data_IF_090853061406
#
_entry.id   IF_090853061406
#
_cell.length_a   1.000
_cell.length_b   1.000
_cell.length_c   1.000
_cell.angle_alpha   90.00
_cell.angle_beta   90.00
_cell.angle_gamma   90.00
#
_symmetry.space_group_name_H-M   'P 1'
#
loop_
_entity.id
_entity.type
_entity.pdbx_description
1 polymer ?
#
# COMPACT_ATOMS: atom_id res chain seq x y z
N UNK A 1 -3.00 27.09 38.15
CA UNK A 1 -2.96 26.17 38.02
C UNK A 1 -4.14 25.52 37.76
N UNK A 2 -4.40 25.07 36.39
CA UNK A 2 -5.57 24.36 36.03
C UNK A 2 -5.21 23.29 36.52
N UNK A 3 -6.33 22.43 37.56
CA UNK A 3 -5.98 20.59 37.58
C UNK A 3 -6.38 19.94 36.35
N UNK A 4 -5.32 19.34 36.14
CA UNK A 4 -5.40 17.69 35.20
C UNK A 4 -6.76 17.27 35.28
N UNK A 5 -7.89 17.07 34.41
CA UNK A 5 -9.16 16.23 34.62
C UNK A 5 -8.61 14.56 35.35
N UNK A 6 -9.69 14.56 36.20
CA UNK A 6 -9.26 12.70 36.90
C UNK A 6 -9.35 12.20 35.71
N UNK A 7 -8.46 10.88 36.15
CA UNK A 7 -8.88 9.81 34.86
C UNK A 7 -9.53 8.62 34.46
N UNK A 8 -10.85 8.54 35.62
CA UNK A 8 -11.39 7.38 35.56
C UNK A 8 -12.96 7.91 35.25
N UNK A 9 -13.09 8.70 34.78
CA UNK A 9 -14.89 9.06 34.45
C UNK A 9 -15.19 8.11 32.84
N UNK A 10 -15.65 6.90 33.18
CA UNK A 10 -16.28 6.12 32.14
C UNK A 10 -17.26 6.76 31.17
N UNK A 11 -17.84 7.95 31.05
CA UNK A 11 -18.82 8.84 29.99
C UNK A 11 -17.57 8.84 28.90
N UNK A 12 -16.00 9.58 29.41
CA UNK A 12 -15.27 10.23 28.69
C UNK A 12 -13.97 9.11 27.72
N UNK A 13 -13.97 9.80 26.41
CA UNK A 13 -13.39 8.96 25.61
C UNK A 13 -11.98 8.47 26.38
N UNK A 14 -11.73 7.39 25.89
CA UNK A 14 -10.67 6.79 27.04
C UNK A 14 -9.04 7.70 26.67
N UNK A 15 -8.45 8.54 27.72
CA UNK A 15 -7.32 9.42 27.84
C UNK A 15 -6.48 9.29 26.76
N UNK A 16 -6.45 8.34 26.11
CA UNK A 16 -5.61 7.98 25.09
C UNK A 16 -5.49 7.44 23.74
N UNK A 17 -7.23 7.70 23.49
CA UNK A 17 -7.69 7.37 21.88
C UNK A 17 -7.56 8.65 20.58
N UNK A 18 -7.33 8.54 19.52
CA UNK A 18 -7.19 9.09 18.53
C UNK A 18 -8.31 10.01 18.57
N UNK A 19 -9.18 9.73 19.25
CA UNK A 19 -10.85 10.93 19.17
C UNK A 19 -10.52 12.10 20.07
N UNK A 20 -9.71 11.30 21.30
CA UNK A 20 -9.24 12.61 22.37
C UNK A 20 -8.40 13.88 22.22
N UNK A 21 -7.39 12.81 21.74
CA UNK A 21 -6.25 13.86 21.03
C UNK A 21 -6.74 14.64 19.79
N UNK A 22 -7.73 14.69 18.86
CA UNK A 22 -8.16 15.25 18.29
C UNK A 22 -8.89 17.08 18.94
N UNK A 23 -9.91 16.03 19.89
CA UNK A 23 -10.14 17.51 20.57
C UNK A 23 -8.93 18.46 21.90
N UNK A 24 -8.11 17.33 21.98
CA UNK A 24 -7.18 17.72 23.01
C UNK A 24 -6.02 19.22 22.09
N UNK A 25 -5.78 18.86 21.21
CA UNK A 25 -5.27 19.85 20.14
C UNK A 25 -5.67 21.16 19.42
N UNK A 26 -6.89 20.81 19.96
CA UNK A 26 -8.12 21.99 18.98
C UNK A 26 -8.01 23.30 20.48
N UNK A 27 -7.31 22.86 21.47
CA UNK A 27 -7.75 23.85 22.93
C UNK A 27 -6.63 25.08 22.46
N UNK A 28 -6.77 26.54 22.58
CA UNK A 28 -5.98 27.61 22.82
C UNK A 28 -4.88 27.78 23.45
N UNK A 29 -5.56 27.16 25.09
CA UNK A 29 -4.05 27.07 25.66
C UNK A 29 -2.80 26.71 25.38
N UNK A 30 -3.60 25.55 25.26
CA UNK A 30 -2.77 23.73 24.45
C UNK A 30 -1.57 24.30 23.89
N UNK A 31 -1.95 25.18 22.52
CA UNK A 31 -1.64 25.91 21.44
C UNK A 31 -0.23 26.96 21.79
N UNK A 32 -1.14 27.71 22.76
CA UNK A 32 0.28 28.93 23.08
C UNK A 32 1.16 28.53 24.07
N UNK A 33 0.87 27.62 24.86
CA UNK A 33 2.07 26.87 25.59
C UNK A 33 2.87 25.78 25.08
N UNK A 34 2.70 25.27 23.67
CA UNK A 34 3.01 24.06 23.21
C UNK A 34 4.69 24.13 23.27
N UNK A 35 5.05 25.52 22.49
CA UNK A 35 6.46 25.59 21.69
C UNK A 35 7.25 25.83 23.48
N UNK A 36 6.77 26.71 24.21
CA UNK A 36 8.03 26.89 25.19
C UNK A 36 7.53 25.74 26.22
N UNK A 37 6.96 24.72 26.63
CA UNK A 37 6.83 23.66 27.07
C UNK A 37 7.77 22.70 26.62
N UNK A 38 7.90 22.04 25.60
CA UNK A 38 8.45 21.40 25.03
C UNK A 38 9.59 21.65 24.21
N UNK A 39 10.36 22.59 23.93
CA UNK A 39 11.35 22.99 23.54
C UNK A 39 12.87 23.87 24.09
N UNK A 40 12.07 24.51 25.62
CA UNK A 40 13.18 25.64 26.19
C UNK A 40 14.52 24.78 26.49
N UNK A 41 14.40 23.29 26.99
CA UNK A 41 15.78 22.84 27.50
C UNK A 41 16.47 22.27 25.77
N UNK A 42 17.96 22.49 26.42
CA UNK A 42 19.03 22.04 25.70
C UNK A 42 18.97 20.60 25.15
N UNK A 43 18.42 19.57 26.27
CA UNK A 43 18.35 18.40 25.41
C UNK A 43 17.13 18.21 24.26
N UNK A 44 16.26 18.57 25.02
CA UNK A 44 14.85 18.95 24.00
C UNK A 44 15.00 19.60 22.27
N UNK A 45 16.09 20.75 22.56
CA UNK A 45 16.74 20.89 21.25
C UNK A 45 17.77 20.38 20.26
N UNK A 46 18.68 19.81 20.67
CA UNK A 46 19.27 18.40 20.59
C UNK A 46 18.05 17.64 19.49
N UNK A 47 17.35 16.51 20.66
CA UNK A 47 16.22 15.59 20.09
C UNK A 47 15.48 16.08 18.77
N UNK A 48 15.36 17.60 19.04
CA UNK A 48 14.86 18.07 17.92
C UNK A 48 15.24 17.76 16.85
N UNK A 49 16.91 18.96 16.66
CA UNK A 49 18.17 18.64 15.66
C UNK A 49 18.06 17.55 14.94
N UNK A 50 18.41 16.75 15.77
CA UNK A 50 18.52 14.98 15.34
C UNK A 50 17.64 14.65 14.87
N UNK A 51 15.88 14.96 14.96
CA UNK A 51 15.23 14.37 14.02
C UNK A 51 15.00 15.37 12.67
N UNK A 52 15.07 16.24 12.48
CA UNK A 52 15.84 17.14 11.37
C UNK A 52 16.89 16.55 10.53
N UNK A 53 17.88 16.27 11.19
CA UNK A 53 18.86 15.85 10.28
C UNK A 53 18.84 14.33 9.74
N UNK A 54 17.10 13.63 10.46
CA UNK A 54 17.34 12.23 10.05
C UNK A 54 15.84 12.22 8.48
N UNK A 55 15.10 13.30 8.55
CA UNK A 55 14.19 14.10 7.81
C UNK A 55 15.32 14.57 6.58
N UNK A 56 16.33 15.41 6.63
CA UNK A 56 16.97 16.08 5.79
C UNK A 56 17.75 14.31 4.98
N UNK A 57 18.52 13.40 5.54
CA UNK A 57 18.85 12.71 5.20
C UNK A 57 17.58 11.36 4.05
N UNK A 58 16.56 11.98 4.83
CA UNK A 58 15.20 11.18 3.61
C UNK A 58 14.92 12.00 2.40
N UNK A 59 15.13 13.24 3.06
CA UNK A 59 14.97 14.12 1.61
C UNK A 59 15.97 14.11 0.64
N UNK A 60 17.17 14.21 1.15
CA UNK A 60 18.31 13.77 0.44
C UNK A 60 18.46 12.71 -0.67
N UNK A 61 17.40 11.62 -0.35
CA UNK A 61 17.55 10.20 -1.36
C UNK A 61 15.80 10.60 -2.56
N UNK A 62 15.36 11.72 -2.22
CA UNK A 62 14.20 12.23 -3.28
C UNK A 62 14.35 12.66 -4.61
N UNK A 63 14.78 12.26 -5.33
CA UNK A 63 14.67 13.05 -6.59
C UNK A 63 13.22 13.90 -7.15
N UNK A 64 13.69 14.98 -7.55
CA UNK A 64 12.83 15.62 -7.92
C UNK A 64 11.51 17.00 -7.37
N UNK A 65 11.81 16.67 -5.78
CA UNK A 65 10.80 17.09 -5.01
C UNK A 65 11.05 18.73 -4.96
N UNK A 66 10.03 19.46 -4.77
CA UNK A 66 9.73 20.83 -4.60
C UNK A 66 8.49 21.03 -4.15
N UNK A 67 7.45 20.21 -4.00
CA UNK A 67 6.07 20.79 -3.16
C UNK A 67 5.98 19.69 -2.03
N UNK A 68 5.79 20.40 -0.87
CA UNK A 68 5.56 18.71 0.13
C UNK A 68 4.47 19.70 1.35
N UNK A 69 3.58 18.89 1.33
CA UNK A 69 2.33 18.56 2.64
C UNK A 69 2.89 18.47 3.80
N UNK A 70 3.46 19.08 5.03
CA UNK A 70 3.54 18.78 6.11
C UNK A 70 2.62 18.35 6.95
N UNK A 71 2.04 17.43 7.69
CA UNK A 71 1.04 17.02 7.70
C UNK A 71 0.95 16.23 9.10
N UNK A 72 0.67 16.12 10.24
CA UNK A 72 0.21 17.72 11.17
C UNK A 72 1.60 18.67 11.38
N UNK A 73 1.08 19.82 10.82
CA UNK A 73 2.20 20.72 11.14
C UNK A 73 2.39 21.65 12.74
N UNK A 74 1.43 21.53 13.30
CA UNK A 74 1.58 22.35 14.32
C UNK A 74 1.85 23.40 13.86
N UNK A 75 2.63 23.44 15.02
CA UNK A 75 3.34 25.32 15.68
C UNK A 75 4.27 25.97 14.36
N UNK A 76 4.50 25.03 13.16
CA UNK A 76 5.15 25.50 11.62
C UNK A 76 6.35 24.58 11.90
N UNK A 77 7.00 24.09 13.20
CA UNK A 77 8.43 24.04 13.10
C UNK A 77 9.20 23.58 12.00
N UNK A 78 8.48 22.29 11.49
CA UNK A 78 9.58 21.04 10.23
C UNK A 78 9.16 22.16 9.14
N UNK A 79 7.70 22.53 9.12
CA UNK A 79 7.15 23.46 8.07
C UNK A 79 7.98 24.53 7.65
N UNK A 80 8.55 25.34 9.19
CA UNK A 80 9.77 26.61 8.87
C UNK A 80 10.64 26.16 7.89
N UNK A 81 11.50 24.93 8.93
CA UNK A 81 12.34 23.75 8.24
C UNK A 81 12.40 23.69 7.05
N UNK A 82 11.64 23.15 6.62
CA UNK A 82 11.94 22.75 5.21
C UNK A 82 11.43 24.09 3.91
N UNK A 83 10.69 24.94 4.10
CA UNK A 83 10.74 26.39 3.74
C UNK A 83 12.06 26.90 3.20
N UNK A 84 12.98 27.08 4.74
CA UNK A 84 14.51 27.06 4.85
C UNK A 84 15.38 26.53 3.64
N UNK A 85 15.06 25.15 3.54
CA UNK A 85 15.50 24.48 2.38
C UNK A 85 15.17 24.34 1.19
N UNK A 86 14.45 25.11 1.03
CA UNK A 86 13.89 25.69 -0.41
C UNK A 86 12.25 24.98 -0.84
N UNK A 87 11.68 24.45 0.38
CA UNK A 87 10.92 23.35 -0.88
C UNK A 87 9.74 24.53 -0.72
N UNK A 88 8.42 24.22 -1.12
CA UNK A 88 7.46 24.96 -1.56
C UNK A 88 6.45 24.53 -0.62
N UNK A 89 5.86 24.43 0.74
CA UNK A 89 5.27 23.80 1.51
C UNK A 89 3.89 24.40 1.74
N UNK A 90 3.24 23.64 2.31
CA UNK A 90 1.58 23.58 2.73
C UNK A 90 1.49 23.37 3.92
N UNK A 91 1.61 24.17 5.03
CA UNK A 91 1.07 23.57 6.04
C UNK A 91 0.04 23.10 6.39
N UNK A 92 -0.02 21.46 7.38
CA UNK A 92 -1.78 21.38 7.18
C UNK A 92 -2.15 20.52 8.49
N UNK A 93 -3.02 21.18 9.48
CA UNK A 93 -3.26 20.23 10.82
C UNK A 93 -5.05 20.13 10.72
N UNK A 94 -5.22 19.69 11.84
CA UNK A 94 -6.41 19.94 12.32
C UNK A 94 -7.08 20.99 13.56
N UNK A 95 -6.12 21.76 13.86
CA UNK A 95 -5.77 22.20 15.01
C UNK A 95 -5.89 23.94 13.92
N UNK A 96 -6.81 24.87 14.07
CA UNK A 96 -6.51 26.22 13.69
C UNK A 96 -5.81 26.78 14.24
N UNK A 97 -5.99 26.64 16.26
CA UNK A 97 -5.20 27.41 17.21
C UNK A 97 -3.33 27.28 16.63
N UNK A 98 -3.05 25.80 16.72
CA UNK A 98 -1.87 25.45 16.07
C UNK A 98 -0.99 26.30 14.93
N UNK A 99 -2.15 26.05 13.42
CA UNK A 99 -1.63 26.85 12.26
C UNK A 99 -1.27 28.11 12.78
N UNK A 100 -2.80 28.87 13.37
CA UNK A 100 -2.25 30.19 13.84
C UNK A 100 -1.14 30.83 14.47
N UNK A 101 -0.40 29.55 15.47
CA UNK A 101 1.57 29.67 15.70
C UNK A 101 2.04 29.63 14.75
N UNK A 102 1.78 28.60 13.93
CA UNK A 102 2.73 28.45 12.83
C UNK A 102 2.78 29.44 11.44
N UNK A 103 1.76 30.44 11.42
CA UNK A 103 1.56 31.82 10.96
C UNK A 103 2.54 32.98 11.33
N UNK A 104 2.61 32.52 12.97
CA UNK A 104 3.68 33.87 13.68
C UNK A 104 5.32 33.39 13.28
N UNK A 105 5.38 32.68 12.52
CA UNK A 105 7.12 32.11 12.25
C UNK A 105 7.69 33.23 11.52
N UNK A 106 9.05 33.56 11.46
CA UNK A 106 9.64 35.04 10.88
C UNK A 106 9.56 35.13 9.47
N UNK A 107 9.45 36.10 8.82
CA UNK A 107 9.43 36.58 7.44
C UNK A 107 10.30 35.31 6.48
N UNK A 108 11.11 35.40 6.66
CA UNK A 108 12.24 34.45 6.40
C UNK A 108 11.91 33.47 6.12
N UNK A 109 10.83 32.62 7.03
CA UNK A 109 10.56 31.31 7.08
C UNK A 109 9.51 31.08 6.27
N UNK A 110 8.67 32.60 5.83
CA UNK A 110 7.28 32.04 5.07
C UNK A 110 7.72 32.19 3.54
N UNK A 111 8.52 32.68 3.31
CA UNK A 111 8.78 33.17 1.71
C UNK A 111 8.59 31.47 1.02
N UNK A 112 8.62 30.51 1.47
CA UNK A 112 8.28 29.46 0.76
C UNK A 112 6.82 28.58 1.36
N UNK A 113 6.61 29.25 2.02
CA UNK A 113 4.61 28.32 2.63
C UNK A 113 4.24 28.95 1.66
N UNK A 114 3.34 28.47 1.07
CA UNK A 114 2.38 28.79 -0.05
C UNK A 114 1.15 29.03 1.06
N UNK A 115 0.80 28.26 2.00
CA UNK A 115 -0.34 28.23 2.95
C UNK A 115 -0.63 27.57 4.10
N UNK A 116 -1.72 27.69 5.01
CA UNK A 116 -2.23 26.53 5.45
C UNK A 116 -3.45 25.83 5.76
N UNK A 117 -3.63 24.68 5.55
CA UNK A 117 -5.11 24.23 5.30
C UNK A 117 -5.34 23.29 6.64
N UNK A 118 -6.56 23.76 7.26
CA UNK A 118 -7.12 22.64 7.98
C UNK A 118 -7.88 21.36 7.36
N UNK A 119 -7.33 20.05 8.04
CA UNK A 119 -7.77 18.90 7.58
C UNK A 119 -7.68 17.38 8.33
N UNK A 120 -8.39 16.93 8.54
CA UNK A 120 -8.25 15.34 8.82
C UNK A 120 -7.43 14.31 7.92
N UNK A 121 -6.40 14.14 8.70
CA UNK A 121 -5.50 13.06 7.96
C UNK A 121 -6.20 11.54 7.19
N UNK A 122 -6.96 11.82 8.17
CA UNK A 122 -7.66 10.41 7.47
C UNK A 122 -8.89 10.85 5.98
N UNK A 123 -9.06 12.69 5.59
CA UNK A 123 -10.04 12.74 4.73
C UNK A 123 -9.33 13.69 4.17
N UNK A 124 -8.28 14.23 3.19
CA UNK A 124 -7.46 15.35 3.06
C UNK A 124 -7.88 16.30 2.04
N UNK A 125 -8.10 17.71 2.43
CA UNK A 125 -9.15 18.11 1.26
C UNK A 125 -7.94 18.74 0.18
N UNK A 126 -7.04 18.09 0.19
CA UNK A 126 -5.95 17.63 -1.56
C UNK A 126 -6.32 17.28 -2.66
N UNK A 127 -5.96 17.65 -3.48
CA UNK A 127 -6.21 16.82 -4.98
C UNK A 127 -5.06 15.56 -5.12
N UNK A 128 -5.97 14.02 -5.52
CA UNK A 128 -4.56 13.29 -5.82
C UNK A 128 -3.44 13.77 -6.08
N UNK A 129 -2.41 13.18 -5.61
CA UNK A 129 -1.27 13.83 -6.67
C UNK A 129 -1.10 14.85 -7.08
N UNK A 130 -1.46 15.67 -5.68
CA UNK A 130 -1.01 17.67 -6.08
C UNK A 130 0.30 18.38 -5.59
N UNK A 131 0.98 17.11 -4.40
CA UNK A 131 1.60 17.30 -3.68
C UNK A 131 3.38 16.17 -4.32
N UNK A 132 4.43 16.57 -4.57
CA UNK A 132 5.77 15.64 -4.58
C UNK A 132 5.60 14.98 -3.31
N UNK A 133 5.46 15.60 -2.28
CA UNK A 133 6.04 14.49 -0.90
C UNK A 133 4.98 15.66 0.24
N UNK A 134 4.50 14.05 0.90
CA UNK A 134 3.93 14.34 1.90
C UNK A 134 4.50 13.59 2.99
N UNK A 135 4.97 14.64 4.38
CA UNK A 135 5.89 14.68 5.34
C UNK A 135 4.66 14.29 6.55
N UNK A 136 4.63 13.29 7.49
CA UNK A 136 3.92 13.41 8.98
C UNK A 136 4.54 12.81 9.86
N UNK A 137 5.69 13.89 10.81
CA UNK A 137 6.13 13.19 11.62
C UNK A 137 5.64 13.83 13.48
N UNK A 138 5.25 13.31 13.97
CA UNK A 138 5.28 13.29 15.65
C UNK A 138 3.92 12.99 15.84
N UNK A 139 3.33 12.08 14.62
CA UNK A 139 1.57 11.72 14.44
C UNK A 139 1.16 10.11 14.41
N UNK A 140 2.01 9.25 13.64
CA UNK A 140 1.09 8.09 13.41
C UNK A 140 1.20 7.26 14.52
N UNK A 141 2.51 7.57 15.75
CA UNK A 141 2.82 6.50 16.62
C UNK A 141 1.64 7.13 18.04
N UNK A 142 0.63 7.87 17.56
CA UNK A 142 -0.78 8.38 18.70
C UNK A 142 -1.73 7.38 18.15
N UNK A 143 -1.74 7.18 17.02
CA UNK A 143 -2.61 6.07 16.18
C UNK A 143 -3.22 4.94 16.66
N UNK A 144 -3.95 4.21 16.67
CA UNK A 144 -4.15 2.71 16.31
C UNK A 144 -3.36 2.15 14.67
N UNK A 145 -3.02 0.74 14.27
CA UNK A 145 -2.72 0.16 13.25
C UNK A 145 -4.11 0.35 12.14
N UNK A 146 -5.15 0.45 12.47
CA UNK A 146 -6.09 0.51 11.38
C UNK A 146 -5.92 2.17 11.00
N UNK A 147 -6.10 2.60 12.07
CA UNK A 147 -6.50 4.17 11.40
C UNK A 147 -4.60 4.83 10.83
N UNK A 148 -3.80 4.33 11.50
CA UNK A 148 -2.75 4.47 10.49
C UNK A 148 -2.82 3.94 8.85
N UNK A 149 -3.29 3.20 8.84
CA UNK A 149 -3.72 2.53 7.49
C UNK A 149 -4.50 3.46 6.14
N UNK A 150 -5.53 3.42 6.85
CA UNK A 150 -6.53 4.95 6.41
C UNK A 150 -5.57 5.63 6.26
N UNK A 151 -5.16 7.26 6.70
CA UNK A 151 -4.22 7.69 6.84
C UNK A 151 -3.20 8.06 5.77
N UNK A 152 -2.54 6.45 5.85
CA UNK A 152 -1.10 5.86 4.96
C UNK A 152 -2.01 5.80 3.22
N UNK A 153 -3.16 5.31 2.85
CA UNK A 153 -3.53 5.50 1.77
C UNK A 153 -4.12 6.52 1.69
N UNK A 154 -4.46 7.71 2.58
CA UNK A 154 -4.70 9.15 1.86
C UNK A 154 -3.40 10.02 1.84
N UNK A 155 -2.41 9.73 2.40
CA UNK A 155 -0.71 10.22 2.34
C UNK A 155 -0.38 9.76 1.09
N UNK A 156 -0.91 8.16 0.47
CA UNK A 156 -0.28 8.24 -0.82
C UNK A 156 -1.17 8.50 -1.81
N UNK A 157 -2.40 8.91 -1.67
CA UNK A 157 -3.57 9.65 -2.30
C UNK A 157 -2.94 11.11 -2.92
N UNK A 158 -2.97 11.58 -2.00
CA UNK A 158 -2.02 13.07 -2.25
C UNK A 158 -0.44 13.13 -2.75
N UNK A 159 -0.12 12.14 -2.32
CA UNK A 159 1.43 12.55 -2.94
C UNK A 159 1.75 11.89 -4.07
N UNK A 160 2.60 12.78 -4.82
CA UNK A 160 2.81 12.11 -6.16
C UNK A 160 3.89 10.42 -6.20
N UNK A 161 4.76 10.83 -5.44
CA UNK A 161 5.99 9.86 -5.30
C UNK A 161 6.16 9.55 -3.68
N UNK A 162 6.37 10.66 -3.10
CA UNK A 162 7.32 10.61 -1.49
C UNK A 162 6.61 10.55 -0.54
N UNK A 163 6.80 9.45 0.51
CA UNK A 163 6.08 9.49 2.12
C UNK A 163 7.01 9.91 3.05
N UNK A 164 7.27 10.96 3.59
CA UNK A 164 8.43 10.42 4.76
C UNK A 164 7.21 10.89 6.02
N UNK A 165 7.70 9.68 7.38
CA UNK A 165 6.77 9.23 8.57
C UNK A 165 7.75 9.31 9.53
N UNK A 166 7.19 9.61 10.50
CA UNK A 166 8.23 8.83 11.98
C UNK A 166 7.19 7.57 12.32
N UNK A 167 8.43 6.30 12.67
CA UNK A 167 7.34 5.51 13.80
C UNK A 167 8.56 5.58 15.07
N UNK A 168 7.59 4.39 16.22
CA UNK A 168 8.28 3.83 17.08
C UNK A 168 8.56 2.70 17.38
N UNK A 169 9.47 2.07 17.35
CA UNK A 169 10.09 0.84 16.98
C UNK A 169 10.66 0.07 18.37
N UNK A 170 10.88 -1.51 18.78
CA UNK A 170 10.88 -2.02 19.61
C UNK A 170 12.09 -2.24 19.63
N UNK A 171 13.09 -1.65 18.44
CA UNK A 171 14.66 -2.39 18.94
C UNK A 171 15.36 -1.72 19.28
N UNK A 172 14.84 -0.96 20.45
CA UNK A 172 15.72 0.28 21.30
C UNK A 172 16.21 -0.27 22.76
N UNK A 173 17.13 0.13 23.41
CA UNK A 173 17.65 -0.38 24.64
C UNK A 173 16.59 0.16 25.25
N UNK A 174 16.31 0.97 25.47
CA UNK A 174 14.98 1.58 26.18
C UNK A 174 13.67 0.32 26.31
N UNK A 175 13.47 0.23 25.07
CA UNK A 175 12.44 -0.97 24.98
C UNK A 175 12.48 -2.16 25.67
N UNK A 176 13.97 -2.41 25.61
CA UNK A 176 14.62 -4.19 25.95
C UNK A 176 14.30 -4.08 27.62
N UNK A 177 14.91 -2.60 27.97
CA UNK A 177 14.67 -2.23 29.97
C UNK A 177 13.13 -2.57 29.73
N UNK A 178 12.43 -2.07 29.66
CA UNK A 178 11.09 -1.70 29.82
C UNK A 178 10.23 -3.34 29.55
N UNK A 179 10.80 -3.85 28.58
CA UNK A 179 10.11 -5.68 28.66
C UNK A 179 10.54 -6.21 29.74
N UNK A 180 11.56 -6.05 30.10
CA UNK A 180 12.00 -6.68 31.55
C UNK A 180 11.44 -6.24 32.73
N UNK A 181 11.63 -5.01 32.81
CA UNK A 181 10.43 -4.08 34.03
C UNK A 181 8.93 -4.59 34.03
N UNK A 182 8.25 -5.15 32.80
CA UNK A 182 7.10 -5.36 32.56
C UNK A 182 7.02 -6.83 33.19
N UNK A 183 7.97 -7.64 32.45
CA UNK A 183 7.76 -8.83 33.19
C UNK A 183 8.42 -9.60 34.68
N UNK A 184 8.68 -8.37 34.80
CA UNK A 184 9.01 -8.26 36.87
C UNK A 184 7.55 -7.55 37.76
N UNK A 185 6.69 -7.28 36.70
CA UNK A 185 5.31 -6.57 37.07
C UNK A 185 5.88 -4.94 37.63
N UNK A 186 7.07 -4.43 37.11
CA UNK A 186 7.30 -3.34 37.80
C UNK A 186 6.87 -2.04 37.00
N UNK A 187 6.21 -2.25 35.64
CA UNK A 187 5.19 -1.03 34.90
C UNK A 187 4.70 -1.78 34.29
N UNK A 188 2.89 -1.00 34.51
CA UNK A 188 1.75 -1.54 33.77
C UNK A 188 1.54 -0.32 32.81
N UNK A 189 2.03 0.18 32.23
CA UNK A 189 2.05 1.25 30.86
C UNK A 189 2.48 0.56 29.89
N UNK A 190 1.23 0.17 28.99
CA UNK A 190 1.27 -0.62 27.46
C UNK A 190 2.54 0.49 26.76
N UNK A 191 3.54 0.08 26.19
CA UNK A 191 4.45 0.74 25.34
C UNK A 191 4.42 0.48 24.25
N UNK A 192 3.18 0.35 23.56
CA UNK A 192 3.33 -0.42 21.88
C UNK A 192 3.90 0.31 20.99
N UNK A 193 5.17 -0.42 20.68
CA UNK A 193 6.39 -0.29 19.47
C UNK A 193 5.83 -1.53 18.00
N UNK A 194 5.99 -0.68 17.26
CA UNK A 194 6.18 -1.91 15.88
C UNK A 194 7.50 -2.34 15.62
N UNK A 195 7.17 -3.15 15.10
CA UNK A 195 8.45 -4.09 14.21
C UNK A 195 8.78 -3.84 12.65
N UNK A 196 9.95 -3.93 11.93
CA UNK A 196 10.04 -3.95 10.65
C UNK A 196 8.73 -3.98 10.01
N UNK A 197 8.77 -6.10 10.05
CA UNK A 197 7.25 -6.26 9.44
C UNK A 197 6.24 -5.73 9.57
N UNK A 198 5.82 -5.58 10.89
CA UNK A 198 4.17 -4.88 10.89
C UNK A 198 4.70 -3.45 10.52
N UNK A 199 5.21 -2.22 10.33
CA UNK A 199 5.27 -1.54 9.86
C UNK A 199 5.28 -1.75 8.33
N UNK A 200 5.96 -2.68 7.66
CA UNK A 200 6.15 -2.85 6.28
C UNK A 200 4.92 -3.25 6.15
N UNK A 201 4.45 -3.98 6.66
CA UNK A 201 2.75 -4.11 6.11
C UNK A 201 1.81 -3.11 6.04
N UNK A 202 1.90 -2.06 6.85
CA UNK A 202 1.02 -1.02 6.88
C UNK A 202 1.15 -0.48 5.97
N UNK A 203 2.34 -0.35 5.59
CA UNK A 203 2.57 1.00 4.39
C UNK A 203 2.44 -0.18 3.19
N UNK A 204 2.92 -1.30 2.77
CA UNK A 204 2.15 -1.83 1.78
C UNK A 204 0.42 -2.28 1.72
N UNK A 205 0.05 -2.55 2.75
CA UNK A 205 -1.40 -2.51 2.77
C UNK A 205 -2.41 -1.54 2.51
N UNK A 206 -1.44 -0.07 2.28
CA UNK A 206 -1.95 1.21 1.73
C UNK A 206 -1.39 1.36 0.48
N UNK A 207 -0.88 0.54 -0.35
CA UNK A 207 -0.43 0.86 -1.84
C UNK A 207 1.20 1.37 -1.80
N UNK A 208 1.89 1.61 -0.35
CA UNK A 208 3.23 2.26 -0.01
C UNK A 208 4.24 1.47 -0.68
N UNK A 209 5.40 1.93 -1.01
CA UNK A 209 6.82 0.93 -0.87
C UNK A 209 7.44 1.61 -0.04
N UNK A 210 8.36 0.75 1.15
CA UNK A 210 8.79 1.52 2.15
C UNK A 210 10.41 1.56 1.55
N UNK A 211 10.74 2.76 0.81
CA UNK A 211 12.29 3.36 0.57
C UNK A 211 13.34 2.83 1.50
N UNK A 212 13.19 3.42 2.49
CA UNK A 212 14.40 3.90 3.70
C UNK A 212 13.91 3.39 4.48
N UNK A 213 14.61 2.88 5.77
CA UNK A 213 14.47 3.22 7.12
C UNK A 213 15.67 4.33 7.93
N UNK A 214 15.67 5.16 8.29
CA UNK A 214 16.41 6.00 8.78
C UNK A 214 16.51 6.08 10.10
N UNK A 215 17.36 6.17 10.81
CA UNK A 215 17.66 5.95 12.35
C UNK A 215 17.78 7.14 12.80
N UNK A 216 16.91 7.51 13.87
CA UNK A 216 17.19 8.84 14.81
C UNK A 216 18.55 9.13 15.07
N UNK A 217 18.99 7.82 16.42
CA UNK A 217 20.00 7.74 16.65
C UNK A 217 19.89 6.06 16.90
N UNK A 218 20.87 5.15 16.36
CA UNK A 218 20.78 3.89 16.79
C UNK A 218 20.81 3.03 17.87
N UNK A 219 20.39 2.40 18.03
CA UNK A 219 20.25 1.67 19.00
C UNK A 219 19.25 2.59 20.66
N UNK A 220 19.74 3.61 20.33
CA UNK A 220 19.40 4.51 21.72
C UNK A 220 18.36 5.28 21.20
N UNK A 221 17.42 5.39 20.29
CA UNK A 221 16.31 5.94 20.12
C UNK A 221 15.63 4.83 19.83
N UNK A 222 14.10 4.97 20.24
CA UNK A 222 13.01 4.30 19.84
C UNK A 222 12.65 4.86 18.25
N UNK A 223 12.96 5.79 17.88
CA UNK A 223 12.25 6.39 16.48
C UNK A 223 13.00 6.13 15.17
N UNK A 224 12.21 5.87 14.48
CA UNK A 224 12.75 5.73 13.01
C UNK A 224 12.01 7.01 12.07
N UNK A 225 12.64 7.53 11.00
CA UNK A 225 12.03 8.11 9.77
C UNK A 225 11.99 7.25 8.80
N UNK A 226 11.08 7.02 8.49
CA UNK A 226 10.43 6.15 6.87
C UNK A 226 10.51 6.77 5.96
N UNK A 227 11.53 7.03 4.93
CA UNK A 227 10.89 7.00 3.57
C UNK A 227 10.25 6.00 2.87
N UNK A 228 8.79 6.64 2.69
CA UNK A 228 7.83 5.41 1.19
C UNK A 228 7.47 5.97 0.11
N UNK A 229 7.73 5.29 -0.76
CA UNK A 229 7.24 5.80 -2.20
C UNK A 229 5.80 5.13 -2.41
N UNK A 230 5.17 5.97 -3.24
CA UNK A 230 3.56 6.21 -3.36
C UNK A 230 3.62 5.11 -4.85
N UNK A 231 3.18 3.83 -4.36
CA UNK A 231 3.13 3.28 -5.93
C UNK A 231 2.44 3.28 -6.97
N UNK A 232 2.04 4.30 -7.37
CA UNK A 232 0.72 4.81 -8.36
C UNK A 232 1.82 5.05 -9.35
N UNK A 233 1.65 4.15 -10.98
CA UNK A 233 1.86 4.63 -12.03
C UNK A 233 0.49 5.64 -12.61
N UNK A 234 0.61 6.79 -12.42
CA UNK A 234 -0.32 7.99 -12.81
C UNK A 234 -0.24 7.09 -14.55
N UNK A 235 -0.84 7.26 -14.95
CA UNK A 235 -1.57 6.90 -16.40
C UNK A 235 -0.67 8.21 -17.33
N UNK A 236 -0.40 9.80 -17.05
CA UNK A 236 0.60 10.45 -17.56
C UNK A 236 1.80 9.73 -17.19
N UNK A 237 2.65 9.06 -16.40
CA UNK A 237 4.06 8.96 -16.21
C UNK A 237 4.11 7.80 -17.02
N UNK A 238 3.14 7.12 -17.42
CA UNK A 238 3.26 5.62 -18.21
C UNK A 238 3.63 5.90 -19.47
N UNK A 239 2.97 6.88 -20.25
CA UNK A 239 3.36 7.45 -21.58
C UNK A 239 4.76 7.78 -21.79
N UNK A 240 5.49 8.43 -20.60
CA UNK A 240 7.08 8.46 -20.70
C UNK A 240 7.47 7.71 -20.15
N UNK A 241 7.39 6.38 -19.62
CA UNK A 241 8.11 5.28 -19.75
C UNK A 241 7.76 4.36 -20.92
N UNK A 242 6.66 4.82 -21.59
CA UNK A 242 6.67 3.95 -22.70
C UNK A 242 7.82 4.22 -24.02
N UNK A 243 8.22 5.57 -23.96
CA UNK A 243 9.08 6.30 -25.13
C UNK A 243 10.25 5.29 -25.55
N UNK A 244 9.85 5.02 -26.55
CA UNK A 244 11.13 4.43 -27.11
C UNK A 244 11.10 2.99 -27.59
N UNK A 245 9.74 2.54 -26.99
CA UNK A 245 9.33 1.49 -27.01
C UNK A 245 8.49 0.77 -27.69
N UNK A 246 7.70 0.02 -27.98
CA UNK A 246 6.97 -0.62 -29.39
C UNK A 246 5.22 -0.33 -28.43
N UNK A 247 5.51 -0.06 -27.32
CA UNK A 247 4.23 0.33 -27.20
C UNK A 247 4.14 1.96 -26.68
N UNK A 248 4.63 2.96 -27.25
CA UNK A 248 4.78 4.18 -27.30
C UNK A 248 3.32 4.62 -27.65
N UNK A 249 2.41 4.42 -28.57
CA UNK A 249 1.45 4.58 -28.93
C UNK A 249 0.38 4.25 -27.96
N UNK A 250 0.23 3.34 -26.76
CA UNK A 250 -0.70 3.13 -26.46
C UNK A 250 -0.95 4.08 -24.99
N UNK A 251 -2.50 4.34 -24.83
CA UNK A 251 -3.34 5.11 -24.69
C UNK A 251 -4.02 4.27 -23.05
N UNK A 252 -3.94 4.66 -21.89
CA UNK A 252 -5.23 4.44 -21.05
C UNK A 252 -6.16 5.09 -21.31
N UNK A 253 -7.22 4.43 -21.29
CA UNK A 253 -8.81 4.98 -20.99
C UNK A 253 -9.26 4.70 -19.94
N UNK A 254 -9.26 3.53 -19.20
CA UNK A 254 -10.05 3.09 -17.83
C UNK A 254 -9.15 2.36 -16.61
N UNK A 255 -9.56 2.82 -15.72
CA UNK A 255 -8.91 2.13 -14.49
C UNK A 255 -10.00 0.91 -14.23
N UNK A 256 -9.49 -0.17 -14.41
CA UNK A 256 -10.65 -1.23 -14.36
C UNK A 256 -10.59 -1.87 -13.03
N UNK A 257 -9.62 -2.17 -12.40
CA UNK A 257 -9.26 -2.37 -10.46
C UNK A 257 -7.77 -1.93 -10.29
N UNK A 258 -7.90 -2.55 -9.07
CA UNK A 258 -6.51 -2.31 -8.21
C UNK A 258 -6.67 -3.51 -6.98
N UNK A 259 -5.35 -4.47 -7.43
CA UNK A 259 -5.05 -5.44 -6.63
C UNK A 259 -3.87 -5.17 -5.34
N UNK A 260 -3.57 -6.07 -4.54
CA UNK A 260 -2.58 -6.01 -3.93
C UNK A 260 -1.12 -6.10 -5.11
N UNK A 261 -0.78 -6.58 -6.14
CA UNK A 261 0.30 -6.27 -6.75
C UNK A 261 0.32 -5.32 -7.54
N UNK A 262 -0.73 -5.23 -7.90
CA UNK A 262 -1.29 -4.48 -9.52
C UNK A 262 -2.41 -3.61 -9.58
N UNK A 263 -2.04 -3.01 -9.87
CA UNK A 263 -3.19 -2.02 -10.92
C UNK A 263 -3.50 -2.44 -12.22
N UNK A 264 -5.26 -2.45 -12.82
CA UNK A 264 -5.43 -3.06 -14.47
C UNK A 264 -5.93 -1.77 -14.70
N UNK A 265 -5.69 -1.80 -16.25
CA UNK A 265 -6.15 -0.41 -17.10
C UNK A 265 -6.79 -1.50 -17.83
N UNK A 266 -8.28 -0.30 -18.53
CA UNK A 266 -8.43 -0.63 -20.26
C UNK A 266 -7.49 0.21 -21.00
N UNK A 267 -7.10 -0.28 -22.26
CA UNK A 267 -6.08 0.60 -22.94
C UNK A 267 -6.30 0.39 -24.36
N UNK A 268 -5.98 1.31 -24.75
CA UNK A 268 -6.06 1.17 -26.81
C UNK A 268 -4.40 1.10 -27.12
N UNK A 269 -4.69 0.10 -27.83
CA UNK A 269 -2.83 0.24 -28.27
C UNK A 269 -3.22 -0.72 -30.01
N UNK A 270 -2.55 -0.04 -31.15
CA UNK A 270 -2.87 -0.35 -32.78
C UNK A 270 -4.22 -0.37 -33.16
N UNK A 271 -5.71 0.50 -32.48
CA UNK A 271 -7.13 0.06 -32.33
C UNK A 271 -7.49 -0.91 -31.63
N UNK A 272 -6.77 -1.57 -30.91
CA UNK A 272 -7.22 -3.15 -30.14
C UNK A 272 -7.75 -2.08 -28.67
N UNK A 273 -8.70 -2.70 -28.21
CA UNK A 273 -8.61 -2.49 -27.03
C UNK A 273 -7.85 -3.58 -25.73
N UNK A 274 -7.02 -3.57 -25.20
CA UNK A 274 -5.98 -4.41 -24.47
C UNK A 274 -6.79 -4.34 -23.05
N UNK A 275 -6.28 -5.09 -22.10
CA UNK A 275 -5.94 -5.14 -20.72
C UNK A 275 -4.60 -4.81 -20.10
N UNK A 276 -3.80 -3.98 -19.63
CA UNK A 276 -3.02 -3.60 -18.97
C UNK A 276 -2.51 -3.46 -17.67
N UNK A 277 -1.80 -4.24 -17.39
CA UNK A 277 -1.51 -4.95 -16.00
C UNK A 277 -0.13 -4.07 -15.47
N UNK A 278 -0.31 -2.95 -14.68
CA UNK A 278 1.16 -2.54 -13.66
C UNK A 278 1.18 -2.78 -12.75
N UNK A 279 2.19 -3.64 -12.60
CA UNK A 279 3.11 -3.92 -11.18
C UNK A 279 3.60 -2.58 -10.15
N UNK A 280 3.08 -3.07 -8.96
CA UNK A 280 2.80 -2.24 -7.80
C UNK A 280 4.73 -2.65 -7.86
N UNK A 281 5.51 -1.47 -7.12
CA UNK A 281 6.64 -1.72 -6.75
C UNK A 281 7.34 -2.26 -5.81
N UNK A 282 6.50 -2.80 -4.33
CA UNK A 282 6.23 -3.74 -3.61
C UNK A 282 5.97 -5.54 -4.35
N UNK A 283 5.23 -5.29 -5.07
CA UNK A 283 4.99 -6.60 -6.01
C UNK A 283 6.57 -7.12 -6.51
N UNK A 284 6.96 -6.00 -7.44
CA UNK A 284 8.24 -6.58 -8.06
C UNK A 284 9.60 -6.94 -7.19
N UNK A 285 9.46 -6.39 -6.18
CA UNK A 285 10.78 -6.15 -5.16
C UNK A 285 10.68 -7.96 -4.58
N UNK A 286 8.79 -8.22 -3.92
CA UNK A 286 8.82 -9.55 -3.19
C UNK A 286 8.76 -10.67 -4.40
N UNK A 287 8.75 -10.22 -5.46
CA UNK A 287 8.91 -11.53 -6.93
C UNK A 287 9.94 -11.72 -6.98
N UNK A 288 10.58 -11.00 -7.20
CA UNK A 288 12.48 -10.76 -7.30
C UNK A 288 13.35 -11.10 -6.47
N UNK A 289 12.71 -11.46 -4.88
CA UNK A 289 13.43 -12.20 -3.92
C UNK A 289 13.11 -13.86 -4.36
N UNK A 290 12.17 -14.02 -4.75
CA UNK A 290 11.70 -16.01 -5.40
C UNK A 290 11.50 -16.10 -6.16
N UNK A 291 12.08 -15.58 -7.34
CA UNK A 291 12.41 -15.79 -8.84
C UNK A 291 13.36 -15.15 -9.56
N UNK A 292 13.88 -15.65 -10.30
CA UNK A 292 15.12 -14.88 -11.18
C UNK A 292 14.68 -13.95 -12.62
N UNK A 293 13.23 -14.78 -12.97
CA UNK A 293 12.27 -13.64 -14.05
C UNK A 293 11.80 -12.50 -13.06
N UNK A 294 12.27 -11.22 -13.95
CA UNK A 294 11.54 -10.36 -13.73
C UNK A 294 9.64 -10.45 -13.84
N UNK A 295 9.01 -9.94 -12.86
CA UNK A 295 7.29 -10.36 -12.27
C UNK A 295 6.44 -10.05 -13.43
N UNK A 296 6.71 -8.65 -14.97
CA UNK A 296 5.85 -8.75 -15.53
C UNK A 296 6.48 -10.07 -17.15
N UNK A 297 7.35 -10.01 -17.30
CA UNK A 297 8.30 -11.42 -17.95
C UNK A 297 7.47 -12.92 -17.72
N UNK A 298 7.65 -13.16 -16.25
CA UNK A 298 7.10 -14.32 -15.39
C UNK A 298 5.49 -14.27 -15.86
N UNK A 299 5.32 -13.72 -15.17
CA UNK A 299 3.44 -13.71 -16.16
C UNK A 299 3.18 -13.78 -17.14
N UNK A 300 4.18 -12.96 -18.44
CA UNK A 300 3.71 -13.20 -19.65
C UNK A 300 3.86 -14.05 -19.96
N UNK A 301 5.03 -15.55 -20.06
CA UNK A 301 5.70 -16.51 -20.42
C UNK A 301 4.77 -17.34 -20.09
N UNK A 302 4.37 -17.64 -18.49
CA UNK A 302 3.06 -18.20 -17.85
C UNK A 302 1.74 -18.22 -18.54
N UNK A 303 1.38 -17.16 -19.16
CA UNK A 303 0.19 -16.88 -19.66
C UNK A 303 0.11 -17.50 -21.27
N UNK A 304 1.43 -17.17 -21.20
CA UNK A 304 1.76 -17.81 -23.35
C UNK A 304 1.75 -18.79 -23.12
N UNK A 305 2.20 -19.61 -22.32
CA UNK A 305 2.12 -21.13 -22.28
C UNK A 305 0.84 -21.53 -22.04
N UNK A 306 0.15 -21.34 -21.22
CA UNK A 306 -1.73 -21.82 -21.33
C UNK A 306 -2.47 -21.31 -21.90
N UNK A 307 -1.89 -20.23 -22.92
CA UNK A 307 -2.64 -19.91 -24.23
C UNK A 307 -2.39 -20.91 -25.22
N UNK A 308 -0.97 -20.94 -25.35
CA UNK A 308 -0.79 -21.78 -26.94
C UNK A 308 -0.88 -23.16 -26.01
N UNK A 309 -1.39 -23.88 -25.22
CA UNK A 309 -1.33 -25.45 -24.93
C UNK A 309 -3.02 -25.70 -25.56
N UNK A 310 -3.09 -26.92 -26.31
CA UNK A 310 -4.49 -27.49 -26.92
C UNK A 310 -5.10 -26.62 -26.39
N UNK A 311 -6.30 -26.71 -26.78
CA UNK A 311 -7.40 -26.21 -26.31
C UNK A 311 -7.73 -25.67 -25.54
N UNK A 312 -6.87 -24.93 -25.03
CA UNK A 312 -6.79 -23.53 -24.26
C UNK A 312 -7.06 -22.47 -24.43
N UNK A 313 -6.71 -21.61 -25.73
CA UNK A 313 -7.22 -20.39 -25.88
C UNK A 313 -8.36 -19.84 -25.60
N UNK A 314 -9.57 -20.74 -25.91
CA UNK A 314 -10.68 -20.46 -25.41
C UNK A 314 -10.98 -19.73 -23.70
N UNK A 315 -10.09 -20.30 -23.03
CA UNK A 315 -10.14 -20.35 -21.76
C UNK A 315 -9.45 -19.22 -20.76
N UNK A 316 -8.32 -18.59 -21.78
CA UNK A 316 -7.24 -17.44 -21.35
C UNK A 316 -7.09 -17.07 -21.96
N UNK A 317 -7.03 -15.37 -21.59
CA UNK A 317 -6.77 -14.55 -22.34
C UNK A 317 -5.58 -13.85 -22.84
N UNK A 318 -5.93 -13.81 -24.12
CA UNK A 318 -4.47 -13.28 -25.24
C UNK A 318 -2.76 -12.82 -24.72
N UNK A 319 -1.73 -13.18 -24.25
CA UNK A 319 -1.34 -12.97 -24.12
C UNK A 319 -0.34 -11.65 -25.12
N UNK A 320 -0.58 -10.13 -25.14
CA UNK A 320 0.42 -9.56 -26.35
C UNK A 320 1.63 -8.96 -25.87
N UNK A 321 1.54 -8.90 -24.51
CA UNK A 321 3.72 -8.48 -24.58
C UNK A 321 3.45 -7.95 -22.47
N UNK A 322 5.14 -7.50 -22.78
CA UNK A 322 5.13 -7.18 -21.26
C UNK A 322 6.41 -5.81 -21.68
N UNK A 323 6.43 -5.11 -20.65
CA UNK A 323 7.51 -3.85 -20.17
C UNK A 323 8.62 -4.43 -18.83
N UNK A 324 9.59 -4.32 -19.02
CA UNK A 324 10.35 -4.51 -17.91
C UNK A 324 11.61 -3.34 -17.60
N UNK A 325 11.13 -2.57 -16.91
CA UNK A 325 12.25 -1.00 -16.79
C UNK A 325 12.56 -1.13 -15.09
N UNK A 326 14.28 -0.35 -14.68
CA UNK A 326 14.13 -0.36 -13.50
C UNK A 326 13.00 0.23 -12.43
N UNK A 327 12.66 -0.31 -11.35
CA UNK A 327 11.52 0.14 -10.82
C UNK A 327 9.70 0.13 -11.51
N UNK A 328 9.71 -0.40 -12.97
CA UNK A 328 8.40 -0.74 -13.72
C UNK A 328 8.48 -1.74 -14.09
N UNK A 329 7.28 -2.00 -14.16
CA UNK A 329 6.79 -3.51 -15.09
C UNK A 329 5.44 -3.59 -15.22
N UNK A 330 4.92 -4.10 -16.58
CA UNK A 330 3.54 -4.01 -16.95
C UNK A 330 3.57 -5.51 -17.62
N UNK A 331 2.32 -5.76 -17.65
CA UNK A 331 2.12 -7.20 -18.93
C UNK A 331 0.40 -6.42 -19.56
N UNK A 332 0.93 -7.47 -20.76
CA UNK A 332 -0.92 -6.59 -22.18
C UNK A 332 -0.92 -7.84 -22.22
N UNK A 333 -2.61 -7.77 -22.34
CA UNK A 333 -3.40 -9.11 -22.51
C UNK A 333 -4.35 -8.10 -23.34
N UNK A 334 -5.42 -9.32 -23.83
CA UNK A 334 -6.69 -9.17 -24.08
C UNK A 334 -7.33 -8.71 -23.42
N UNK A 335 -8.29 -8.06 -23.36
CA UNK A 335 -9.19 -6.92 -22.51
C UNK A 335 -10.28 -7.83 -22.24
N UNK A 336 -10.36 -8.64 -21.35
CA UNK A 336 -11.81 -9.63 -21.25
C UNK A 336 -13.13 -8.61 -20.90
N UNK A 337 -14.19 -8.95 -21.38
CA UNK A 337 -15.61 -8.62 -21.58
C UNK A 337 -16.33 -9.56 -20.72
N UNK A 338 -16.16 -9.23 -19.54
CA UNK A 338 -16.78 -10.58 -18.13
C UNK A 338 -17.02 -9.65 -17.20
N UNK A 339 -17.28 -10.68 -16.06
CA UNK A 339 -16.90 -10.56 -14.60
C UNK A 339 -16.03 -11.00 -13.52
N UNK A 340 -15.56 -10.50 -12.21
CA UNK A 340 -15.31 -11.80 -11.94
C UNK A 340 -16.40 -12.68 -11.27
N UNK A 341 -16.19 -14.39 -11.23
CA UNK A 341 -16.97 -15.34 -11.24
C UNK A 341 -17.60 -14.82 -9.57
N UNK A 342 -16.74 -15.02 -8.56
CA UNK A 342 -17.07 -14.32 -7.22
C UNK A 342 -18.36 -13.22 -6.87
N UNK A 343 -18.28 -12.08 -7.94
CA UNK A 343 -19.50 -11.16 -8.07
C UNK A 343 -20.58 -11.41 -9.00
N UNK A 344 -19.94 -11.99 -10.01
CA UNK A 344 -21.22 -12.96 -10.89
C UNK A 344 -22.33 -13.40 -10.39
N UNK A 345 -21.83 -14.72 -9.45
CA UNK A 345 -22.41 -15.37 -8.81
C UNK A 345 -23.53 -14.85 -7.96
N UNK A 346 -22.95 -13.85 -7.21
CA UNK A 346 -23.83 -13.08 -6.29
C UNK A 346 -24.59 -11.95 -6.88
N UNK A 347 -24.48 -10.98 -8.21
CA UNK A 347 -24.77 -10.48 -8.56
C UNK A 347 -25.73 -10.44 -10.26
N UNK A 348 -24.93 -11.49 -10.60
CA UNK A 348 -25.88 -11.63 -12.18
C UNK A 348 -25.33 -12.78 -12.42
N UNK A 349 -26.00 -13.58 -11.66
CA UNK A 349 -26.06 -14.90 -11.98
C UNK A 349 -26.40 -15.90 -13.32
N UNK A 350 -27.33 -14.94 -13.75
CA UNK A 350 -27.93 -15.41 -15.32
C UNK A 350 -26.73 -15.08 -16.48
N UNK A 351 -25.42 -14.43 -16.46
CA UNK A 351 -24.80 -14.72 -17.33
C UNK A 351 -23.72 -15.83 -16.76
N UNK A 352 -23.86 -17.53 -16.17
CA UNK A 352 -22.79 -18.00 -15.78
C UNK A 352 -23.62 -19.13 -16.56
N UNK A 353 -22.94 -19.63 -17.33
CA UNK A 353 -23.75 -20.81 -18.41
C UNK A 353 -23.55 -21.85 -17.33
N UNK A 354 -24.65 -22.59 -17.22
CA UNK A 354 -24.79 -23.50 -16.81
C UNK A 354 -23.95 -24.87 -16.79
N UNK A 355 -22.70 -25.64 -17.77
CA UNK A 355 -21.75 -25.58 -18.14
C UNK A 355 -20.30 -25.10 -17.24
N UNK A 356 -20.51 -24.04 -16.50
CA UNK A 356 -19.25 -23.36 -16.03
C UNK A 356 -18.47 -24.29 -15.18
N UNK A 357 -18.85 -25.08 -14.27
CA UNK A 357 -17.90 -25.84 -13.66
C UNK A 357 -17.76 -26.72 -14.68
N UNK A 358 -18.34 -27.26 -15.51
CA UNK A 358 -17.83 -28.89 -16.13
C UNK A 358 -16.46 -27.80 -17.38
N UNK A 359 -16.81 -26.45 -18.01
CA UNK A 359 -15.58 -26.03 -18.84
C UNK A 359 -14.70 -25.49 -17.89
N UNK A 360 -14.39 -25.52 -16.32
CA UNK A 360 -13.63 -25.18 -15.62
C UNK A 360 -12.75 -26.42 -15.78
N UNK A 361 -13.32 -27.29 -15.02
CA UNK A 361 -12.65 -28.85 -15.03
C UNK A 361 -12.15 -29.15 -16.50
N UNK A 362 -12.93 -28.95 -17.14
CA UNK A 362 -12.30 -29.23 -18.71
C UNK A 362 -10.98 -28.17 -18.87
N UNK A 363 -11.11 -27.07 -18.42
CA UNK A 363 -9.78 -25.88 -18.47
C UNK A 363 -8.58 -26.79 -17.34
N UNK A 364 -8.67 -27.59 -16.04
CA UNK A 364 -7.94 -28.18 -15.70
C UNK A 364 -7.29 -29.06 -16.26
N UNK A 365 -7.92 -30.17 -16.31
CA UNK A 365 -7.98 -31.41 -17.32
C UNK A 365 -6.84 -30.82 -18.28
N UNK A 366 -6.78 -29.98 -19.32
CA UNK A 366 -6.62 -29.37 -20.15
C UNK A 366 -4.87 -29.16 -20.01
N UNK A 367 -5.06 -27.96 -18.91
CA UNK A 367 -3.73 -27.60 -18.35
C UNK A 367 -2.69 -28.57 -17.66
N UNK A 368 -3.23 -29.59 -17.28
CA UNK A 368 -2.38 -30.87 -16.67
C UNK A 368 -1.86 -32.11 -17.99
N UNK A 369 -2.83 -32.01 -19.18
CA UNK A 369 -1.84 -32.76 -20.21
C UNK A 369 -1.12 -31.83 -20.80
N UNK A 370 -0.97 -30.30 -20.77
CA UNK A 370 0.29 -29.79 -21.68
C UNK A 370 0.76 -29.12 -20.06
N UNK A 371 0.83 -30.50 -18.94
CA UNK A 371 2.27 -30.70 -17.94
C UNK A 371 2.12 -29.03 -17.16
N UNK A 372 1.18 -28.14 -17.48
CA UNK A 372 0.92 -26.67 -16.55
C UNK A 372 -0.34 -26.72 -15.85
N UNK A 373 1.14 -27.11 -14.28
CA UNK A 373 0.43 -26.70 -12.87
C UNK A 373 0.69 -26.07 -12.34
N UNK A 374 -0.29 -25.84 -10.93
CA UNK A 374 -0.11 -24.62 -10.18
C UNK A 374 -1.04 -23.33 -10.43
N UNK A 375 -2.09 -23.56 -10.82
CA UNK A 375 -3.53 -22.48 -11.36
C UNK A 375 -3.55 -22.21 -10.30
N UNK A 376 -3.56 -21.02 -10.13
CA UNK A 376 -4.12 -20.12 -9.04
C UNK A 376 -5.55 -19.91 -9.03
N UNK A 377 -6.58 -21.04 -9.17
CA UNK A 377 -7.96 -21.31 -9.11
C UNK A 377 -8.44 -20.96 -7.86
N UNK A 378 -9.19 -19.67 -8.10
CA UNK A 378 -10.21 -19.81 -6.96
C UNK A 378 -11.00 -18.39 -7.30
N UNK A 379 -12.12 -18.09 -6.74
CA UNK A 379 -13.26 -17.21 -7.83
C UNK A 379 -12.92 -15.97 -8.03
N UNK A 380 -11.92 -15.64 -7.41
CA UNK A 380 -11.50 -13.91 -7.58
C UNK A 380 -10.21 -13.84 -8.91
N UNK A 381 -10.08 -15.09 -9.37
CA UNK A 381 -8.62 -15.08 -10.52
C UNK A 381 -9.52 -15.87 -11.92
N UNK A 382 -10.73 -16.37 -11.51
CA UNK A 382 -11.61 -16.62 -13.01
C UNK A 382 -12.59 -15.47 -13.04
N UNK A 383 -12.75 -15.11 -14.47
CA UNK A 383 -13.68 -14.61 -14.65
C UNK A 383 -15.09 -15.15 -16.08
N UNK A 384 -16.03 -14.64 -15.57
CA UNK A 384 -16.80 -15.35 -16.32
C UNK A 384 -17.02 -14.35 -17.92
N UNK A 385 -17.02 -15.41 -18.90
CA UNK A 385 -17.22 -14.02 -19.96
C UNK A 385 -18.47 -13.98 -20.13
N UNK A 386 -18.72 -12.51 -20.64
CA UNK A 386 -19.94 -12.20 -20.33
C UNK A 386 -20.83 -12.43 -22.19
N UNK A 387 -20.07 -12.76 -23.10
CA UNK A 387 -20.88 -13.38 -24.34
C UNK A 387 -21.37 -15.59 -24.01
N UNK A 388 -20.06 -15.85 -23.85
CA UNK A 388 -20.18 -17.01 -23.91
C UNK A 388 -20.27 -18.32 -22.30
N UNK A 389 -21.04 -16.98 -21.67
CA UNK A 389 -21.02 -17.67 -20.45
C UNK A 389 -20.02 -18.23 -19.12
N UNK A 390 -18.85 -18.83 -20.19
CA UNK A 390 -17.55 -19.50 -19.70
C UNK A 390 -16.84 -18.99 -18.71
N UNK A 391 -15.85 -19.92 -18.43
CA UNK A 391 -14.63 -19.39 -17.11
C UNK A 391 -13.32 -19.18 -18.11
N UNK A 392 -12.83 -17.68 -17.58
CA UNK A 392 -11.30 -16.99 -18.72
C UNK A 392 -10.30 -16.84 -17.57
N UNK A 393 -9.60 -17.53 -17.53
CA UNK A 393 -7.97 -17.08 -16.86
C UNK A 393 -7.41 -16.11 -17.23
N UNK A 394 -6.95 -14.94 -16.24
CA UNK A 394 -6.35 -13.37 -16.39
C UNK A 394 -5.31 -13.72 -15.46
N UNK A 395 -5.06 -14.63 -14.52
CA UNK A 395 -4.14 -13.74 -13.37
C UNK A 395 -2.54 -15.02 -13.76
N UNK A 396 -1.76 -15.51 -13.81
CA UNK A 396 -0.80 -15.80 -14.24
C UNK A 396 0.76 -15.71 -13.30
N UNK A 397 0.39 -14.88 -12.03
CA UNK A 397 1.61 -14.32 -11.25
C UNK A 397 2.16 -15.21 -10.11
N UNK A 398 0.90 -16.62 -9.90
CA UNK A 398 1.81 -17.57 -9.10
C UNK A 398 3.06 -18.26 -9.52
N UNK A 399 4.29 -18.16 -8.75
CA UNK A 399 5.26 -19.00 -9.29
C UNK A 399 4.69 -20.29 -8.59
N UNK A 400 4.93 -21.76 -9.21
CA UNK A 400 5.26 -22.68 -9.88
C UNK A 400 5.48 -22.94 -8.16
N UNK A 401 4.65 -24.27 -7.12
CA UNK A 401 5.30 -24.78 -6.38
C UNK A 401 6.60 -24.93 -6.15
N UNK A 402 7.30 -26.08 -6.93
CA UNK A 402 8.27 -26.67 -7.79
C UNK A 402 9.59 -25.51 -8.10
N UNK A 403 8.82 -24.13 -8.56
CA UNK A 403 9.98 -22.98 -8.61
C UNK A 403 10.69 -22.25 -7.33
N UNK A 404 9.55 -22.24 -6.06
CA UNK A 404 9.46 -21.41 -5.08
C UNK A 404 10.76 -22.42 -4.23
N UNK A 405 11.89 -21.31 -3.45
CA UNK A 405 12.51 -21.73 -2.98
C UNK A 405 11.78 -22.18 -1.63
N UNK A 406 12.32 -23.76 -0.91
CA UNK A 406 11.55 -24.87 -0.76
C UNK A 406 12.03 -25.43 0.63
N UNK A 407 10.96 -25.36 1.82
CA UNK A 407 11.58 -26.05 2.79
C UNK A 407 11.76 -27.44 2.44
N UNK A 408 12.88 -28.16 2.67
CA UNK A 408 13.55 -29.67 2.55
C UNK A 408 13.11 -30.39 2.63
N UNK A 409 12.00 -30.42 3.66
CA UNK A 409 11.16 -31.64 3.86
C UNK A 409 9.84 -31.23 2.41
N UNK A 410 9.92 -30.55 2.17
CA UNK A 410 8.84 -30.50 1.14
C UNK A 410 9.22 -30.81 -0.73
N UNK A 411 10.89 -30.60 -0.23
CA UNK A 411 11.34 -30.39 -1.39
C UNK A 411 11.47 -32.19 -1.76
N UNK A 412 11.94 -32.93 -0.68
CA UNK A 412 12.14 -34.33 -0.36
C UNK A 412 10.25 -34.94 -0.75
N UNK A 413 9.48 -34.86 -0.26
CA UNK A 413 8.28 -35.14 -0.56
C UNK A 413 7.49 -34.96 -1.93
N UNK A 414 7.90 -33.94 -2.57
CA UNK A 414 8.08 -34.09 -4.08
C UNK A 414 8.43 -35.16 -4.38
N UNK A 415 10.13 -34.94 -4.31
CA UNK A 415 10.43 -35.71 -5.35
C UNK A 415 10.53 -37.48 -5.01
N UNK A 416 9.80 -38.30 -4.15
CA UNK A 416 9.23 -39.26 -3.53
C UNK A 416 7.91 -39.29 -3.72
N UNK A 417 7.19 -38.40 -4.83
CA UNK A 417 5.92 -39.14 -5.45
C UNK A 417 5.16 -38.03 -4.23
N UNK A 418 4.94 -38.05 -2.85
CA UNK A 418 4.00 -37.65 -2.48
C UNK A 418 3.13 -36.28 -1.67
N UNK A 419 3.85 -35.78 -3.08
CA UNK A 419 2.69 -34.94 -2.92
C UNK A 419 2.50 -34.27 -4.73
N UNK A 420 1.74 -34.91 -5.15
CA UNK A 420 1.06 -34.89 -6.34
C UNK A 420 1.06 -33.40 -7.16
N UNK A 421 1.13 -33.07 -8.27
CA UNK A 421 1.30 -31.89 -8.61
C UNK A 421 -0.46 -31.18 -8.80
N UNK A 422 -0.62 -32.18 -9.64
CA UNK A 422 -2.45 -32.43 -10.15
C UNK A 422 -3.01 -32.53 -8.98
N UNK A 423 -2.89 -32.82 -7.75
CA UNK A 423 -3.79 -32.80 -6.78
C UNK A 423 -4.15 -31.74 -6.18
N UNK A 424 -3.60 -30.29 -5.97
CA UNK A 424 -3.09 -29.28 -5.69
C UNK A 424 -4.30 -28.47 -6.68
N UNK A 425 -4.74 -28.57 -7.73
CA UNK A 425 -5.21 -27.90 -8.75
C UNK A 425 -6.65 -28.15 -8.84
N UNK A 426 -6.61 -30.09 -8.50
CA UNK A 426 -7.61 -30.75 -8.07
C UNK A 426 -8.58 -29.78 -6.85
N UNK A 427 -7.93 -29.97 -5.89
CA UNK A 427 -8.51 -30.01 -4.72
C UNK A 427 -9.05 -28.01 -4.71
N UNK A 428 -8.56 -27.56 -5.31
CA UNK A 428 -9.03 -26.09 -5.41
C UNK A 428 -10.15 -26.08 -6.25
N UNK A 429 -10.56 -27.05 -7.55
CA UNK A 429 -11.07 -26.78 -7.93
C UNK A 429 -12.82 -27.88 -7.59
N UNK A 430 -12.51 -28.80 -6.79
CA UNK A 430 -12.98 -29.32 -6.03
C UNK A 430 -14.12 -28.04 -4.11
N UNK A 431 -13.03 -27.04 -4.13
CA UNK A 431 -13.34 -26.11 -3.06
C UNK A 431 -13.80 -24.50 -3.58
N UNK A 432 -14.09 -25.04 -4.90
CA UNK A 432 -13.77 -23.67 -6.31
C UNK A 432 -15.13 -22.68 -5.54
N UNK A 433 -16.35 -22.91 -5.49
CA UNK A 433 -17.70 -22.58 -4.95
C UNK A 433 -17.38 -21.98 -3.17
N UNK A 434 -16.28 -22.68 -2.32
CA UNK A 434 -16.56 -22.40 -0.88
C UNK A 434 -16.09 -21.01 -0.83
N UNK A 435 -16.39 -20.43 -0.68
CA UNK A 435 -16.60 -18.54 -0.52
C UNK A 435 -15.75 -18.21 0.28
N UNK A 436 -15.76 -19.01 1.82
CA UNK A 436 -15.08 -18.86 3.16
C UNK A 436 -13.75 -17.87 3.32
N UNK A 437 -13.24 -18.52 2.45
CA UNK A 437 -11.31 -18.00 2.14
C UNK A 437 -11.62 -16.71 1.61
N UNK A 438 -12.27 -16.75 0.46
CA UNK A 438 -12.23 -15.67 -0.48
C UNK A 438 -12.67 -14.39 0.35
N UNK A 439 -14.02 -15.10 1.27
CA UNK A 439 -14.76 -13.98 2.38
C UNK A 439 -13.68 -13.27 3.16
N UNK A 440 -13.26 -14.13 3.78
CA UNK A 440 -12.06 -13.95 4.87
C UNK A 440 -11.18 -12.97 4.45
N UNK A 441 -10.93 -13.08 3.19
CA UNK A 441 -9.76 -12.21 2.06
C UNK A 441 -10.77 -10.80 1.99
N UNK A 442 -11.32 -11.10 1.77
CA UNK A 442 -12.33 -9.52 1.16
C UNK A 442 -12.88 -8.98 2.32
N UNK A 443 -13.28 -9.37 3.47
CA UNK A 443 -14.11 -8.96 5.02
C UNK A 443 -12.49 -8.16 5.05
N UNK A 444 -11.56 -8.77 5.19
CA UNK A 444 -10.00 -8.37 5.74
C UNK A 444 -9.32 -7.16 4.52
N UNK A 445 -9.90 -7.15 3.06
CA UNK A 445 -9.62 -6.58 2.24
C UNK A 445 -10.69 -4.77 2.51
N UNK A 446 -11.84 -5.47 2.66
CA UNK A 446 -13.02 -4.65 2.55
C UNK A 446 -13.55 -3.58 3.65
N UNK A 447 -13.05 -4.61 4.89
CA UNK A 447 -13.21 -3.52 6.38
C UNK A 447 -12.53 -2.56 6.36
N UNK A 448 -11.96 -2.52 4.90
CA UNK A 448 -10.76 -1.26 5.11
C UNK A 448 -11.41 -0.31 4.06
N UNK A 449 -12.27 -0.15 3.21
CA UNK A 449 -12.52 0.31 1.98
C UNK A 449 -14.30 0.92 2.14
N UNK A 450 -14.48 2.34 2.91
CA UNK A 450 -15.85 2.57 2.62
C UNK A 450 -16.59 2.29 1.35
N UNK A 451 -17.93 1.77 1.12
CA UNK A 451 -18.83 1.46 0.40
C UNK A 451 -19.10 2.95 -0.32
N UNK A 452 -18.25 2.54 -1.44
CA UNK A 452 -18.50 3.80 -2.78
C UNK A 452 -20.29 3.28 -3.00
N UNK A 453 -21.03 3.66 -2.50
CA UNK A 453 -22.23 3.51 -2.93
C UNK A 453 -22.65 4.20 -4.33
N UNK A 454 -22.19 3.92 -5.66
CA UNK A 454 -22.25 3.86 -6.81
C UNK A 454 -23.93 3.31 -7.14
N UNK A 455 -25.14 4.41 -6.83
CA UNK A 455 -26.68 4.68 -7.23
C UNK A 455 -26.15 5.45 -8.20
N UNK A 456 -26.81 5.56 -9.69
CA UNK A 456 -27.70 5.28 -10.50
C UNK A 456 -25.91 4.95 -11.52
#
# INVERSE_FOLDING_TARGET
MAKQPSRDDPSKPKAHGYAYKKQFYQSSDVAADYDEHRFRTPKRQRRNARKWNAIQKALALTNGVKTIVDLPCGTGRFTGNLARAGYAVVGSDISVEMMQQAAKLPAVQHANIAGYVRADAEALPFRTKSADCLMSIRFLFHVDGETRRRMLREFGRVSRRWIIADYRHKYSFRYGVWKISSALGLTKRPFERVSVKSMTAEFEDAGLRVAKIISVRRWLSDKWVVLAEAGHVDPSSLAAKLKGTKYEDLEVTEKLGEGKRSVVYRARWQGREIGLKVYKPAAIANHARKHKLPLAEFEHRRNKAFFEARGMAKYVAEPLGFVVEPGFQMSLQECLDGEVYYFAQREHAEIISPRFMDDLAELVSLSHEAKLYDIDLHAMNVMVDRKAGGPKLFDFNQIPFTERPQNPFIGLALKLGLLGRESRDLRKLKRFNNFDRVERKLLKFYKDTPATTSRA
#
